data_IF_069784563649
#
_entry.id   IF_069784563649
#
_cell.length_a   1.000
_cell.length_b   1.000
_cell.length_c   1.000
_cell.angle_alpha   90.00
_cell.angle_beta   90.00
_cell.angle_gamma   90.00
#
_symmetry.space_group_name_H-M   'P 1'
#
loop_
_entity.id
_entity.type
_entity.pdbx_description
1 polymer ?
#
# COMPACT_ATOMS: atom_id res chain seq x y z
N UNK A 1 -2.70 42.49 -10.22
CA UNK A 1 -2.02 42.22 -12.09
C UNK A 1 -1.20 40.88 -11.78
N UNK A 2 -1.33 39.90 -12.58
CA UNK A 2 -1.07 38.66 -12.43
C UNK A 2 1.03 38.77 -12.03
N UNK A 3 1.46 37.82 -11.68
CA UNK A 3 3.20 37.96 -11.77
C UNK A 3 3.34 37.85 -13.05
N UNK A 4 2.39 37.22 -14.01
CA UNK A 4 3.12 36.61 -15.72
C UNK A 4 2.52 37.86 -16.73
N UNK A 5 1.83 38.85 -15.81
CA UNK A 5 0.72 39.53 -17.40
C UNK A 5 1.68 40.47 -17.97
N UNK A 6 2.77 41.18 -17.86
CA UNK A 6 3.67 41.56 -19.05
C UNK A 6 3.79 41.99 -20.17
N UNK A 7 3.32 40.58 -20.55
CA UNK A 7 2.87 41.10 -22.26
C UNK A 7 0.89 41.19 -22.73
N UNK A 8 0.42 41.18 -21.80
CA UNK A 8 -0.91 40.75 -22.17
C UNK A 8 -1.45 42.16 -21.73
N UNK A 9 -2.64 42.75 -22.60
CA UNK A 9 -3.17 43.89 -23.08
C UNK A 9 -4.45 43.98 -22.30
N UNK A 10 -5.37 42.78 -22.02
CA UNK A 10 -6.26 42.83 -21.39
C UNK A 10 -6.42 41.80 -20.12
N UNK A 11 -7.30 42.00 -19.06
CA UNK A 11 -7.17 41.24 -17.32
C UNK A 11 -7.54 39.71 -18.06
N UNK A 12 -7.20 38.57 -17.35
CA UNK A 12 -8.00 37.06 -17.52
C UNK A 12 -9.56 37.11 -17.28
N UNK A 13 -10.53 36.45 -17.64
CA UNK A 13 -11.43 36.20 -17.27
C UNK A 13 -11.61 35.66 -16.32
N UNK A 14 -12.63 36.13 -15.60
CA UNK A 14 -12.50 35.09 -13.99
C UNK A 14 -13.02 33.62 -14.48
N UNK A 15 -14.25 33.35 -15.18
CA UNK A 15 -13.87 31.75 -15.56
C UNK A 15 -12.45 31.37 -15.74
N UNK A 16 -12.14 31.71 -16.62
CA UNK A 16 -10.36 30.93 -16.93
C UNK A 16 -9.26 31.20 -15.47
N UNK A 17 -9.44 32.11 -15.06
CA UNK A 17 -8.82 32.20 -13.18
C UNK A 17 -9.29 30.92 -12.56
N UNK A 18 -10.75 30.69 -12.20
CA UNK A 18 -11.12 29.74 -11.99
C UNK A 18 -10.78 27.90 -12.39
N UNK A 19 -11.04 28.24 -13.47
CA UNK A 19 -10.58 26.73 -14.65
C UNK A 19 -9.31 26.74 -13.99
N UNK A 20 -8.08 27.37 -13.95
CA UNK A 20 -6.64 27.08 -13.92
C UNK A 20 -6.25 26.98 -12.64
N UNK A 21 -7.02 27.40 -11.98
CA UNK A 21 -6.64 27.45 -10.39
C UNK A 21 -6.86 26.04 -9.26
N UNK A 22 -5.42 25.90 -9.06
CA UNK A 22 -5.39 24.50 -7.91
C UNK A 22 -4.98 24.57 -6.69
N UNK A 23 -5.36 25.78 -6.33
CA UNK A 23 -4.83 26.26 -5.23
C UNK A 23 -5.92 25.32 -4.16
N UNK A 24 -7.27 25.08 -4.39
CA UNK A 24 -8.11 23.44 -3.72
C UNK A 24 -7.36 22.44 -3.72
N UNK A 25 -6.36 22.15 -4.03
CA UNK A 25 -6.00 20.93 -3.92
C UNK A 25 -4.43 20.85 -3.70
N UNK A 26 -3.60 22.05 -4.18
CA UNK A 26 -2.06 22.10 -3.98
C UNK A 26 -1.43 22.38 -2.25
N UNK A 27 -2.35 23.19 -2.06
CA UNK A 27 -2.75 23.92 -1.03
C UNK A 27 -1.49 22.90 0.07
N UNK A 28 -1.97 22.12 0.38
CA UNK A 28 -1.55 21.00 0.93
C UNK A 28 0.34 20.69 0.93
N UNK A 29 0.77 21.46 -0.44
CA UNK A 29 2.24 21.38 -0.70
C UNK A 29 3.38 22.45 0.06
N UNK A 30 2.50 23.08 0.66
CA UNK A 30 2.62 24.40 1.19
C UNK A 30 4.57 24.28 1.91
N UNK A 31 4.67 22.62 2.64
CA UNK A 31 5.57 22.70 3.59
C UNK A 31 7.01 22.42 2.37
N UNK A 32 6.71 21.86 1.58
CA UNK A 32 7.81 21.60 0.43
C UNK A 32 7.73 22.19 -0.16
N UNK A 33 7.16 23.36 -1.07
CA UNK A 33 7.36 24.74 -1.25
C UNK A 33 8.09 25.70 -1.05
N UNK A 34 8.11 25.74 0.70
CA UNK A 34 8.85 26.10 1.29
C UNK A 34 10.21 26.13 1.49
N UNK A 35 10.19 24.55 1.75
CA UNK A 35 11.62 24.07 2.03
C UNK A 35 12.51 24.28 0.59
N UNK A 36 11.68 23.66 -0.51
CA UNK A 36 12.03 23.81 -2.04
C UNK A 36 12.82 25.25 -2.02
N UNK A 37 11.96 26.58 -1.52
CA UNK A 37 12.04 27.87 -1.55
C UNK A 37 13.24 28.18 -0.88
N UNK A 38 13.26 27.57 0.64
CA UNK A 38 14.32 27.73 1.21
C UNK A 38 15.87 27.41 1.22
N UNK A 39 15.79 26.12 0.29
CA UNK A 39 17.03 25.81 -0.30
C UNK A 39 17.40 26.43 -1.66
N UNK A 40 16.45 26.76 -2.42
CA UNK A 40 16.92 27.80 -3.58
C UNK A 40 17.03 29.47 -3.55
N UNK A 41 17.02 30.10 -2.00
CA UNK A 41 17.23 31.50 -2.03
C UNK A 41 18.90 30.90 -1.12
N UNK A 42 18.98 30.08 -0.35
CA UNK A 42 19.95 30.09 0.07
C UNK A 42 21.46 29.09 -1.09
N UNK A 43 21.01 28.67 -2.10
CA UNK A 43 21.83 28.60 -3.42
C UNK A 43 22.12 29.76 -3.41
N UNK A 44 21.29 30.56 -4.19
CA UNK A 44 21.48 31.72 -4.65
C UNK A 44 21.95 32.56 -3.99
N UNK A 45 22.03 32.73 -2.59
CA UNK A 45 22.84 33.65 -1.83
C UNK A 45 24.73 33.27 -1.85
N UNK A 46 25.00 31.75 -1.99
CA UNK A 46 26.10 31.03 -1.48
C UNK A 46 26.71 31.21 -2.79
N UNK A 47 26.17 30.97 -4.53
CA UNK A 47 26.48 31.61 -5.54
C UNK A 47 26.49 32.79 -5.89
N UNK A 48 26.62 33.88 -5.05
CA UNK A 48 26.90 35.17 -5.45
C UNK A 48 25.87 35.56 -6.30
N UNK A 49 24.91 35.39 -6.59
CA UNK A 49 23.31 35.24 -7.61
C UNK A 49 22.47 36.56 -7.09
N UNK A 50 22.45 36.22 -5.59
CA UNK A 50 21.91 37.41 -4.93
C UNK A 50 22.85 37.76 -3.63
N UNK A 51 22.30 38.85 -3.06
CA UNK A 51 22.98 39.39 -2.05
C UNK A 51 23.02 38.57 -0.69
N UNK A 52 24.05 37.63 0.58
CA UNK A 52 23.78 37.42 1.29
C UNK A 52 23.04 37.80 2.36
N UNK A 53 23.03 39.21 2.00
CA UNK A 53 21.23 39.45 3.15
C UNK A 53 20.19 39.37 2.98
N UNK A 54 20.01 39.65 1.50
CA UNK A 54 19.20 39.04 0.90
C UNK A 54 18.32 37.85 0.93
N UNK A 55 18.94 36.60 0.61
CA UNK A 55 18.92 35.21 0.73
C UNK A 55 18.71 35.29 2.51
N UNK A 56 19.13 35.33 3.38
CA UNK A 56 19.37 35.40 4.93
C UNK A 56 17.59 35.58 5.04
N UNK A 57 17.17 37.33 4.44
CA UNK A 57 16.10 38.05 4.82
C UNK A 57 14.85 36.98 4.13
N UNK A 58 14.75 36.58 2.44
CA UNK A 58 14.21 35.11 1.93
C UNK A 58 13.85 34.20 3.18
N UNK A 59 14.71 33.61 3.62
CA UNK A 59 14.90 32.36 4.91
C UNK A 59 14.09 32.85 6.22
N UNK A 60 14.50 33.71 6.55
CA UNK A 60 13.42 34.37 7.40
C UNK A 60 12.44 34.47 7.21
N UNK A 61 12.13 34.97 6.64
CA UNK A 61 10.41 35.74 5.72
C UNK A 61 9.71 34.30 5.90
N UNK A 62 10.28 33.18 4.93
CA UNK A 62 9.83 31.93 4.79
C UNK A 62 9.48 31.08 5.60
N UNK A 63 10.21 31.23 6.68
CA UNK A 63 10.48 30.43 7.97
C UNK A 63 9.03 30.77 9.05
N UNK A 64 8.92 32.66 9.05
CA UNK A 64 8.14 32.74 9.33
C UNK A 64 6.47 32.66 8.86
N UNK A 65 6.56 32.92 7.33
CA UNK A 65 5.11 32.19 6.72
C UNK A 65 4.87 30.83 7.20
N UNK A 66 6.14 29.83 7.31
CA UNK A 66 5.70 28.23 7.62
C UNK A 66 5.12 28.01 8.75
N UNK A 67 5.18 28.83 9.85
CA UNK A 67 4.88 28.98 11.17
C UNK A 67 3.47 29.67 11.13
N UNK A 68 3.30 30.38 10.35
CA UNK A 68 1.96 31.27 10.67
C UNK A 68 0.80 30.12 10.05
N UNK A 69 1.11 29.43 8.95
CA UNK A 69 0.07 28.73 8.31
C UNK A 69 0.06 27.09 8.98
N UNK A 70 0.77 27.18 9.81
CA UNK A 70 0.83 25.97 10.71
C UNK A 70 0.32 26.66 12.01
N UNK A 71 0.46 27.90 12.32
CA UNK A 71 -0.86 28.35 13.37
C UNK A 71 -2.18 28.24 12.80
N UNK A 72 -2.47 28.16 11.39
CA UNK A 72 -3.83 28.95 11.07
C UNK A 72 -4.04 30.19 11.14
N UNK A 73 -3.09 30.89 10.58
CA UNK A 73 -3.63 32.32 11.01
C UNK A 73 -3.49 32.78 9.35
N UNK A 74 -2.75 31.85 8.56
CA UNK A 74 -3.28 31.81 6.89
C UNK A 74 -4.25 31.80 6.35
N UNK A 75 -4.83 32.51 5.00
CA UNK A 75 -5.91 32.28 4.27
C UNK A 75 -4.91 32.29 3.27
N UNK A 76 -5.06 31.40 2.50
CA UNK A 76 -5.16 31.39 1.18
C UNK A 76 -5.92 31.94 -0.28
N UNK A 77 -5.30 32.90 -1.03
CA UNK A 77 -6.51 33.35 -2.11
C UNK A 77 -6.59 32.60 -3.24
N UNK A 78 -7.49 32.66 -3.63
CA UNK A 78 -7.93 32.07 -5.16
C UNK A 78 -7.22 32.75 -5.90
N UNK A 79 -7.22 33.90 -6.15
CA UNK A 79 -6.58 35.48 -7.12
C UNK A 79 -5.53 35.01 -7.01
N UNK A 80 -4.15 34.15 -6.44
CA UNK A 80 -3.05 33.56 -6.40
C UNK A 80 -3.10 32.35 -7.63
N UNK A 81 -3.96 31.78 -7.43
CA UNK A 81 -3.87 30.79 -8.68
C UNK A 81 -3.33 29.50 -8.04
N UNK A 82 -2.36 29.64 -7.70
CA UNK A 82 -1.65 27.80 -6.78
C UNK A 82 -0.38 28.43 -5.64
N UNK A 83 -0.43 27.35 -5.15
CA UNK A 83 0.54 27.41 -3.58
C UNK A 83 1.62 28.24 -3.63
N UNK A 84 2.27 28.17 -4.82
CA UNK A 84 3.41 28.82 -5.25
C UNK A 84 3.22 30.37 -5.22
N UNK A 85 2.83 30.85 -5.45
CA UNK A 85 2.16 31.86 -6.08
C UNK A 85 1.38 33.26 -4.92
N UNK A 86 0.81 32.03 -3.76
CA UNK A 86 0.45 32.44 -2.66
C UNK A 86 1.23 32.75 -1.93
N UNK A 87 2.49 31.68 -1.80
CA UNK A 87 3.69 32.08 -0.57
C UNK A 87 4.50 32.56 -0.96
N UNK A 88 4.77 33.72 -2.60
CA UNK A 88 5.36 34.22 -2.87
C UNK A 88 4.66 35.75 -2.43
N UNK A 89 3.83 35.98 -3.19
CA UNK A 89 2.82 36.73 -2.70
C UNK A 89 3.05 37.45 -1.50
N UNK A 90 2.97 36.30 -0.24
CA UNK A 90 3.13 36.57 1.27
C UNK A 90 4.31 37.32 1.61
N UNK A 91 5.44 36.51 1.33
CA UNK A 91 6.28 36.61 0.86
C UNK A 91 7.31 38.20 0.75
N UNK A 92 6.63 38.70 -0.06
CA UNK A 92 6.65 39.84 -1.37
C UNK A 92 5.86 41.03 -0.33
N UNK A 93 4.75 40.53 0.16
CA UNK A 93 4.24 41.50 1.68
C UNK A 93 5.07 42.04 2.86
N UNK A 94 5.82 40.52 3.02
CA UNK A 94 6.16 40.64 4.19
C UNK A 94 7.22 41.29 4.35
N UNK A 95 8.83 41.13 3.23
CA UNK A 95 10.20 41.54 3.10
C UNK A 95 10.26 42.76 1.75
N UNK A 96 9.22 42.75 1.38
CA UNK A 96 9.65 43.77 0.23
C UNK A 96 10.27 43.34 -1.19
N UNK A 97 10.90 43.96 -1.81
CA UNK A 97 11.49 43.87 -2.75
C UNK A 97 12.78 42.48 -2.86
N UNK A 98 13.10 42.50 -1.73
CA UNK A 98 13.66 41.23 -1.52
C UNK A 98 13.10 39.95 -1.66
N UNK A 99 11.94 39.95 -0.91
CA UNK A 99 11.25 38.75 -2.00
C UNK A 99 10.86 38.28 -3.19
N UNK A 100 11.30 39.49 -3.90
CA UNK A 100 10.81 39.09 -5.99
C UNK A 100 12.16 39.16 -6.16
N UNK A 101 13.32 38.47 -5.47
CA UNK A 101 14.29 37.78 -5.79
C UNK A 101 14.31 36.32 -5.78
N UNK A 102 13.20 35.64 -5.20
CA UNK A 102 13.57 34.39 -4.74
C UNK A 102 13.01 33.43 -6.07
N UNK A 103 12.29 33.89 -6.71
CA UNK A 103 12.29 33.35 -8.77
C UNK A 103 13.43 33.81 -9.60
N UNK A 104 14.41 34.58 -9.06
CA UNK A 104 15.62 34.22 -9.84
C UNK A 104 16.22 33.10 -10.18
N UNK A 105 16.21 32.61 -11.60
CA UNK A 105 17.13 31.30 -12.11
C UNK A 105 15.90 30.06 -11.91
N UNK A 106 14.59 30.44 -11.03
CA UNK A 106 13.57 28.96 -11.32
C UNK A 106 12.54 29.76 -12.19
N UNK A 107 11.74 28.49 -12.51
CA UNK A 107 10.20 28.25 -13.48
C UNK A 107 9.56 27.39 -11.96
N UNK A 108 8.25 27.97 -12.48
CA UNK A 108 7.20 27.76 -11.80
C UNK A 108 7.38 25.53 -11.98
N UNK A 109 7.86 25.49 -13.22
CA UNK A 109 7.92 23.96 -13.54
C UNK A 109 8.70 23.25 -13.01
N UNK A 110 10.38 23.78 -12.89
CA UNK A 110 11.13 23.24 -11.88
C UNK A 110 10.44 23.21 -10.73
N UNK A 111 9.56 24.21 -10.18
CA UNK A 111 9.44 24.01 -8.32
C UNK A 111 8.03 23.05 -8.24
N UNK A 112 7.14 23.37 -9.26
CA UNK A 112 6.13 21.80 -8.84
C UNK A 112 6.53 20.47 -9.12
N UNK A 113 7.72 20.32 -9.95
CA UNK A 113 8.03 19.23 -10.19
C UNK A 113 8.23 18.65 -8.46
N UNK A 114 9.89 19.27 -7.81
CA UNK A 114 10.29 18.96 -6.98
C UNK A 114 8.99 18.89 -5.84
N UNK A 115 8.53 20.31 -5.55
CA UNK A 115 7.12 19.49 -4.51
C UNK A 115 6.78 18.23 -4.60
N UNK A 116 6.03 18.03 -5.60
CA UNK A 116 5.25 16.84 -6.01
C UNK A 116 5.96 15.61 -5.31
N UNK A 117 7.41 15.62 -5.52
CA UNK A 117 8.28 14.95 -5.91
C UNK A 117 8.68 14.49 -4.44
N UNK A 118 9.17 15.58 -3.42
CA UNK A 118 9.16 15.47 -2.30
C UNK A 118 8.22 15.35 -1.63
N UNK A 119 6.86 15.59 -1.44
CA UNK A 119 5.44 15.31 -1.15
C UNK A 119 5.75 14.00 -1.16
N UNK A 120 5.40 13.08 -2.22
CA UNK A 120 5.36 11.47 -2.24
C UNK A 120 6.59 10.88 -1.74
N UNK A 121 8.21 11.66 -1.80
CA UNK A 121 9.32 11.38 -0.54
C UNK A 121 8.84 10.67 0.79
N UNK A 122 8.30 11.47 1.19
CA UNK A 122 8.27 12.08 2.35
C UNK A 122 6.88 11.19 2.80
N UNK A 123 5.80 10.65 1.67
CA UNK A 123 4.64 9.78 2.53
C UNK A 123 4.81 8.06 1.96
N UNK A 124 5.84 8.02 0.96
CA UNK A 124 6.32 6.37 0.81
C UNK A 124 6.72 6.12 2.25
N UNK A 125 7.63 6.34 3.25
CA UNK A 125 8.27 5.65 4.38
C UNK A 125 7.03 5.87 5.52
N UNK A 126 5.87 6.56 5.24
CA UNK A 126 4.61 6.42 6.18
C UNK A 126 4.14 5.26 5.47
N UNK A 127 3.72 5.10 4.51
CA UNK A 127 2.69 3.82 4.30
C UNK A 127 3.53 2.72 4.12
N UNK A 128 5.10 2.71 4.46
CA UNK A 128 6.01 1.43 4.60
C UNK A 128 5.82 1.34 5.77
N UNK A 129 5.43 1.95 6.76
CA UNK A 129 5.61 1.70 8.63
C UNK A 129 4.18 1.48 8.37
N UNK A 130 3.21 1.90 8.23
CA UNK A 130 2.04 1.35 8.09
C UNK A 130 1.28 0.07 7.62
N UNK A 131 2.39 -0.84 6.13
CA UNK A 131 2.24 -2.13 5.72
C UNK A 131 3.16 -2.70 7.35
N UNK A 132 4.37 -2.33 7.64
CA UNK A 132 5.13 -3.35 8.64
C UNK A 132 4.01 -3.47 10.14
N UNK A 133 3.43 -2.67 10.54
CA UNK A 133 2.31 -2.01 11.82
C UNK A 133 1.23 -3.34 11.21
N UNK A 134 1.27 -4.19 9.87
CA UNK A 134 0.10 -4.65 9.85
C UNK A 134 0.87 -6.06 9.63
N UNK A 135 1.89 -5.73 9.70
CA UNK A 135 3.29 -7.67 9.31
C UNK A 135 3.09 -7.61 10.61
N UNK A 136 3.34 -7.07 11.90
CA UNK A 136 3.40 -7.58 13.40
C UNK A 136 1.95 -7.66 13.60
N UNK A 137 1.20 -7.33 13.34
CA UNK A 137 -0.43 -7.94 13.57
C UNK A 137 -0.91 -9.52 12.76
N UNK A 138 -0.70 -9.86 11.35
CA UNK A 138 -0.11 -10.67 11.43
C UNK A 138 0.42 -11.76 12.21
N UNK A 139 1.59 -11.42 12.54
CA UNK A 139 2.80 -12.26 13.24
C UNK A 139 2.11 -12.82 14.32
N UNK A 140 1.12 -11.94 15.20
CA UNK A 140 0.91 -11.82 16.23
C UNK A 140 -0.18 -13.03 16.55
N UNK A 141 -1.16 -12.60 15.21
CA UNK A 141 -2.15 -13.59 14.56
C UNK A 141 -1.78 -15.20 14.35
N UNK A 142 -0.62 -15.25 14.10
CA UNK A 142 -0.36 -16.14 13.12
C UNK A 142 0.45 -17.46 14.71
N UNK A 143 1.04 -16.78 15.58
CA UNK A 143 1.06 -17.32 16.39
C UNK A 143 -0.04 -18.01 17.95
N UNK A 144 -0.54 -16.70 17.89
CA UNK A 144 -1.80 -17.11 18.21
C UNK A 144 -2.90 -18.56 18.15
N UNK A 145 -2.47 -18.79 16.83
CA UNK A 145 -2.92 -19.45 16.10
C UNK A 145 -2.41 -20.77 15.46
N UNK A 146 -1.04 -21.13 16.00
CA UNK A 146 -0.32 -22.22 15.34
C UNK A 146 -1.05 -23.60 15.21
N UNK A 147 -1.51 -24.44 16.28
CA UNK A 147 -2.40 -25.47 16.03
C UNK A 147 -4.28 -24.80 15.69
N UNK A 148 -4.46 -23.62 15.24
CA UNK A 148 -5.40 -23.68 14.42
C UNK A 148 -6.16 -24.39 13.28
N UNK A 149 -6.32 -25.53 13.36
CA UNK A 149 -6.53 -26.44 11.97
C UNK A 149 -7.52 -25.53 10.94
N UNK A 150 -7.60 -25.48 10.13
CA UNK A 150 -9.16 -25.22 9.33
C UNK A 150 -8.96 -25.74 7.77
N UNK A 151 -10.01 -26.08 7.22
CA UNK A 151 -9.48 -26.28 5.62
C UNK A 151 -9.13 -24.74 4.50
N UNK A 152 -8.20 -25.65 4.06
CA UNK A 152 -7.57 -24.79 2.58
C UNK A 152 -8.76 -25.07 1.59
N UNK A 153 -8.86 -23.82 0.92
CA UNK A 153 -9.44 -23.73 -0.24
C UNK A 153 -8.71 -23.62 -1.76
N UNK A 154 -9.50 -24.27 -2.74
CA UNK A 154 -9.71 -24.38 -4.10
C UNK A 154 -10.65 -24.07 -4.78
N UNK A 155 -10.89 -23.16 -5.90
CA UNK A 155 -12.16 -22.80 -6.42
C UNK A 155 -13.35 -22.78 -5.65
N UNK A 156 -13.14 -22.41 -4.23
CA UNK A 156 -14.36 -22.58 -3.23
C UNK A 156 -14.46 -23.55 -2.78
N UNK A 157 -13.96 -24.70 -2.96
CA UNK A 157 -13.63 -25.71 -2.57
C UNK A 157 -13.12 -26.62 -1.59
N UNK A 158 -13.21 -27.16 -0.44
CA UNK A 158 -12.42 -27.42 0.39
C UNK A 158 -11.58 -28.52 -0.22
N UNK A 159 -10.54 -28.63 0.26
CA UNK A 159 -9.27 -29.02 -0.50
C UNK A 159 -8.25 -29.79 0.08
N UNK A 160 -7.52 -29.26 1.10
CA UNK A 160 -6.06 -29.81 1.83
C UNK A 160 -6.52 -29.04 3.52
N UNK A 161 -6.21 -29.95 4.57
CA UNK A 161 -6.12 -29.10 5.91
C UNK A 161 -4.91 -28.16 5.82
N UNK A 162 -5.37 -27.22 6.40
CA UNK A 162 -4.19 -25.93 6.93
C UNK A 162 -4.27 -25.45 8.18
N UNK A 163 -3.68 -24.40 8.69
CA UNK A 163 -3.69 -23.65 9.80
C UNK A 163 -4.19 -22.50 9.53
N UNK A 164 -4.55 -21.54 10.46
CA UNK A 164 -5.24 -20.31 9.99
C UNK A 164 -4.08 -19.25 10.60
N UNK A 165 -2.90 -19.57 11.48
CA UNK A 165 -1.36 -19.71 11.17
C UNK A 165 -0.84 -18.83 9.23
N UNK A 166 -0.62 -20.29 9.24
CA UNK A 166 -0.36 -20.43 7.60
C UNK A 166 -0.84 -19.56 6.66
N UNK A 167 -2.65 -19.18 6.55
CA UNK A 167 -3.49 -18.51 6.32
C UNK A 167 -2.50 -16.89 6.34
N UNK A 168 -2.45 -16.70 7.55
CA UNK A 168 -1.85 -15.58 8.37
C UNK A 168 -0.15 -14.76 7.37
N UNK A 169 0.49 -16.16 7.26
CA UNK A 169 1.96 -15.67 6.90
C UNK A 169 1.95 -16.09 5.07
N UNK A 170 0.55 -16.17 4.66
CA UNK A 170 0.38 -16.57 2.95
C UNK A 170 -0.13 -14.67 2.83
N UNK A 171 -0.60 -14.19 3.43
CA UNK A 171 -0.97 -12.59 3.47
C UNK A 171 0.20 -11.50 4.02
N UNK A 172 1.32 -11.87 4.93
CA UNK A 172 2.31 -11.36 5.36
C UNK A 172 3.18 -11.37 4.16
N UNK A 173 3.81 -12.88 3.56
CA UNK A 173 4.50 -12.82 2.35
C UNK A 173 3.95 -11.67 1.20
N UNK A 174 2.81 -11.54 0.92
CA UNK A 174 2.54 -10.57 0.13
C UNK A 174 2.63 -9.15 0.36
N UNK A 175 2.84 -8.94 1.59
CA UNK A 175 2.73 -7.31 2.10
C UNK A 175 4.34 -7.02 1.90
N UNK A 176 4.99 -8.23 2.88
CA UNK A 176 5.94 -8.49 2.52
C UNK A 176 6.69 -7.75 1.15
N UNK A 177 6.32 -8.48 0.04
CA UNK A 177 6.69 -7.65 -1.35
C UNK A 177 6.00 -6.09 -1.68
N UNK A 178 4.96 -5.79 -1.09
CA UNK A 178 4.54 -4.77 -1.16
C UNK A 178 5.93 -3.64 -0.45
N UNK A 179 6.40 -3.75 0.47
CA UNK A 179 7.12 -3.07 1.60
C UNK A 179 8.59 -2.58 0.46
N UNK A 180 8.90 -4.02 0.00
CA UNK A 180 10.09 -3.70 -1.32
C UNK A 180 9.85 -2.94 -2.50
N UNK A 181 8.54 -3.17 -3.08
CA UNK A 181 8.38 -2.22 -4.20
C UNK A 181 8.46 -0.81 -3.74
N UNK A 182 7.43 -0.40 -2.40
CA UNK A 182 7.64 1.10 -2.00
C UNK A 182 9.26 1.87 -2.01
N UNK A 183 10.18 0.79 -1.75
CA UNK A 183 11.68 0.90 -1.64
C UNK A 183 12.05 1.31 -2.70
N UNK A 184 11.79 0.50 -3.56
CA UNK A 184 12.74 0.26 -5.10
C UNK A 184 11.58 1.78 -5.74
N UNK A 185 10.66 2.00 -5.52
CA UNK A 185 10.07 3.71 -5.74
C UNK A 185 10.73 4.31 -5.48
N UNK A 186 11.01 4.56 -4.44
CA UNK A 186 11.50 5.42 -3.17
C UNK A 186 12.93 5.44 -3.90
N UNK A 187 13.76 4.59 -4.00
CA UNK A 187 15.30 4.47 -4.12
C UNK A 187 15.03 5.32 -5.81
N UNK A 188 14.56 5.31 -6.97
CA UNK A 188 14.63 5.56 -8.28
C UNK A 188 13.87 7.03 -8.43
N UNK A 189 13.20 7.53 -7.21
CA UNK A 189 12.83 8.79 -7.41
C UNK A 189 13.37 9.80 -6.65
N UNK A 190 14.66 9.19 -5.60
CA UNK A 190 15.76 10.08 -5.09
C UNK A 190 16.29 11.17 -5.87
N UNK A 191 16.01 11.96 -7.15
CA UNK A 191 16.80 12.45 -7.91
C UNK A 191 15.72 13.82 -7.68
N UNK A 192 16.90 15.00 -7.59
CA UNK A 192 16.13 16.61 -7.92
C UNK A 192 16.01 17.03 -8.42
N UNK A 193 14.89 17.62 -8.91
CA UNK A 193 14.80 18.32 -10.43
C UNK A 193 14.65 19.91 -10.43
N UNK A 194 14.77 20.52 -9.30
CA UNK A 194 14.67 22.10 -8.58
C UNK A 194 16.31 22.53 -9.24
N UNK A 195 16.34 23.52 -10.05
CA UNK A 195 17.32 24.24 -10.60
C UNK A 195 16.96 23.79 -12.46
N UNK A 196 16.31 22.98 -12.43
CA UNK A 196 15.88 22.39 -14.55
C UNK A 196 15.55 23.89 -14.96
N UNK A 197 14.84 24.77 -14.56
CA UNK A 197 14.50 25.89 -14.88
C UNK A 197 13.02 25.62 -15.04
N UNK A 198 12.72 26.42 -16.88
CA UNK A 198 11.20 25.78 -17.49
C UNK A 198 11.62 24.21 -18.21
N UNK A 199 12.77 24.22 -18.52
CA UNK A 199 12.88 23.01 -19.30
C UNK A 199 14.65 22.86 -19.52
N UNK A 200 15.43 23.99 -19.88
CA UNK A 200 16.73 24.17 -20.38
C UNK A 200 18.04 24.84 -19.17
N UNK A 201 17.14 24.53 -17.71
CA UNK A 201 18.13 25.28 -17.03
C UNK A 201 18.28 27.00 -17.26
N UNK A 202 19.13 27.59 -16.44
CA UNK A 202 19.16 28.80 -16.42
C UNK A 202 20.91 29.39 -16.67
N UNK A 203 21.07 30.85 -17.18
CA UNK A 203 22.14 31.54 -17.79
C UNK A 203 23.38 31.67 -16.33
N UNK A 204 22.19 31.70 -15.09
CA UNK A 204 22.98 31.80 -13.76
C UNK A 204 23.83 30.47 -13.41
N UNK A 205 24.75 30.26 -12.66
CA UNK A 205 25.58 29.15 -12.00
C UNK A 205 24.90 28.72 -10.99
N UNK A 206 23.96 28.75 -10.87
CA UNK A 206 23.16 27.83 -9.85
C UNK A 206 24.14 25.95 -9.87
N UNK A 207 23.82 25.89 -8.50
CA UNK A 207 24.23 24.76 -7.77
C UNK A 207 23.08 23.66 -7.23
N UNK A 208 23.12 23.05 -8.50
CA UNK A 208 22.26 21.85 -8.52
C UNK A 208 22.01 20.52 -7.51
N UNK A 209 23.53 20.44 -7.18
CA UNK A 209 23.71 19.35 -6.04
C UNK A 209 23.61 20.50 -5.02
N UNK A 210 23.87 20.96 -4.40
CA UNK A 210 23.67 21.84 -3.23
C UNK A 210 22.24 21.78 -3.01
N UNK A 211 21.47 22.16 -4.02
CA UNK A 211 19.87 22.46 -3.99
C UNK A 211 19.07 20.91 -3.38
N UNK A 212 19.95 19.61 -3.91
CA UNK A 212 19.34 18.65 -3.71
C UNK A 212 19.96 18.24 -2.57
N UNK A 213 21.12 18.12 -1.93
CA UNK A 213 21.02 17.58 -0.70
C UNK A 213 20.73 18.43 0.66
N UNK A 214 20.90 20.09 -0.43
CA UNK A 214 19.44 19.97 1.25
C UNK A 214 18.03 20.10 1.27
N UNK A 215 17.91 19.17 0.52
CA UNK A 215 16.36 18.79 0.01
C UNK A 215 16.47 17.21 0.51
N UNK A 216 17.44 17.06 1.22
CA UNK A 216 17.73 14.73 1.35
C UNK A 216 17.32 14.43 -0.25
N UNK A 217 18.11 15.26 -1.37
CA UNK A 217 17.90 13.83 -2.69
C UNK A 217 19.05 13.61 -2.75
N UNK A 218 19.48 12.60 -3.05
CA UNK A 218 20.30 11.37 -3.71
C UNK A 218 22.02 12.48 -4.53
N UNK A 219 21.10 13.16 -5.46
CA UNK A 219 21.54 13.58 -6.68
C UNK A 219 20.62 14.73 -7.06
N UNK A 220 20.75 15.87 -8.57
CA UNK A 220 20.51 16.34 -9.07
C UNK A 220 19.77 15.24 -10.18
N UNK A 221 18.70 15.35 -11.26
CA UNK A 221 17.89 14.91 -12.53
C UNK A 221 19.38 15.08 -13.08
N UNK A 222 19.47 14.25 -14.11
CA UNK A 222 20.59 14.34 -15.16
C UNK A 222 20.26 15.57 -16.05
N UNK A 223 18.65 15.50 -16.27
CA UNK A 223 18.38 16.32 -17.83
C UNK A 223 17.49 17.05 -17.72
N UNK A 224 17.64 18.72 -17.77
CA UNK A 224 16.45 19.49 -17.06
C UNK A 224 15.23 19.67 -18.28
N UNK A 225 15.22 18.97 -19.17
CA UNK A 225 14.14 18.35 -19.65
C UNK A 225 13.17 17.70 -19.29
N UNK A 226 13.81 16.39 -19.55
CA UNK A 226 13.10 15.46 -18.20
C UNK A 226 12.98 15.75 -17.35
N UNK A 227 13.51 16.36 -16.17
CA UNK A 227 13.21 16.98 -14.84
C UNK A 227 11.41 17.50 -14.57
N UNK A 228 11.67 18.50 -15.63
CA UNK A 228 10.16 19.00 -15.63
C UNK A 228 8.65 18.25 -16.08
N UNK A 229 9.17 16.98 -17.01
CA UNK A 229 8.23 16.28 -17.46
C UNK A 229 7.96 15.26 -16.89
N UNK A 230 9.11 14.14 -16.07
CA UNK A 230 8.93 13.19 -15.23
C UNK A 230 7.63 13.59 -14.45
N UNK A 231 6.92 11.77 -14.27
CA UNK A 231 6.17 11.71 -14.05
C UNK A 231 6.18 10.09 -13.12
N UNK A 232 7.07 9.72 -13.78
CA UNK A 232 7.09 7.88 -13.69
C UNK A 232 7.12 7.40 -12.25
N UNK A 233 7.78 8.29 -11.03
CA UNK A 233 7.81 8.15 -9.76
C UNK A 233 6.51 7.95 -9.06
N UNK A 234 5.15 8.73 -9.84
CA UNK A 234 4.03 8.74 -9.72
C UNK A 234 3.36 7.68 -9.76
N UNK A 235 3.34 7.85 -11.17
CA UNK A 235 2.90 6.23 -12.16
C UNK A 235 3.65 4.88 -11.10
N UNK A 236 4.82 4.87 -10.89
CA UNK A 236 5.08 3.61 -10.07
C UNK A 236 4.54 3.66 -8.86
N UNK A 237 4.49 4.83 -7.95
CA UNK A 237 3.88 4.89 -6.50
C UNK A 237 2.19 4.28 -6.63
N UNK A 238 1.64 4.83 -7.75
CA UNK A 238 -0.02 4.49 -8.03
C UNK A 238 0.19 2.68 -8.72
N UNK A 239 0.84 2.22 -9.17
CA UNK A 239 0.94 0.80 -9.75
C UNK A 239 1.23 0.04 -8.06
N UNK A 240 2.39 0.46 -7.27
CA UNK A 240 2.50 -0.41 -6.22
C UNK A 240 1.14 -0.18 -5.06
N UNK A 241 0.84 1.30 -4.68
CA UNK A 241 -0.72 1.22 -4.27
C UNK A 241 -1.62 0.42 -4.92
N UNK A 242 -1.90 0.37 -6.22
CA UNK A 242 -2.91 -0.35 -6.65
C UNK A 242 -2.33 -1.93 -6.23
N UNK A 243 -1.40 -2.66 -6.19
CA UNK A 243 -0.84 -3.98 -6.35
C UNK A 243 -1.26 -4.28 -4.55
N UNK A 244 -0.77 -3.21 -3.36
CA UNK A 244 -0.94 -3.17 -2.22
C UNK A 244 -2.18 -3.48 -1.83
N UNK A 245 -3.02 -2.37 -2.30
CA UNK A 245 -5.01 -2.10 -2.09
C UNK A 245 -5.80 -3.70 -2.74
N UNK A 246 -4.94 -4.49 -4.03
CA UNK A 246 -5.28 -5.57 -4.37
C UNK A 246 -5.09 -6.29 -3.35
N UNK A 247 -4.17 -6.70 -2.68
CA UNK A 247 -4.25 -7.79 -1.27
C UNK A 247 -4.78 -7.38 -0.33
N UNK A 248 -5.42 -6.05 0.41
CA UNK A 248 -5.79 -6.16 1.05
C UNK A 248 -7.63 -6.25 0.20
N UNK A 249 -7.97 -6.11 -0.53
CA UNK A 249 -9.27 -6.46 -1.36
C UNK A 249 -9.19 -8.13 -1.49
N UNK A 250 -8.12 -8.66 -1.68
CA UNK A 250 -8.04 -10.11 -1.29
C UNK A 250 -8.27 -10.69 0.11
N UNK A 251 -7.44 -9.95 0.70
CA UNK A 251 -7.91 -10.75 2.41
C UNK A 251 -9.16 -9.88 2.99
N UNK A 252 -9.59 -8.67 2.36
CA UNK A 252 -11.01 -8.55 2.83
C UNK A 252 -11.95 -9.86 2.39
N UNK A 253 -12.06 -10.16 0.96
CA UNK A 253 -12.91 -11.33 0.78
C UNK A 253 -13.15 -12.21 1.49
N UNK A 254 -11.78 -12.49 2.03
CA UNK A 254 -11.50 -13.87 2.79
C UNK A 254 -12.73 -13.56 4.28
N UNK A 255 -11.65 -12.45 4.85
CA UNK A 255 -13.00 -11.85 6.38
C UNK A 255 -13.71 -11.79 5.84
N UNK A 256 -14.70 -11.24 5.19
CA UNK A 256 -16.34 -10.98 4.65
C UNK A 256 -16.60 -12.79 4.65
N UNK A 257 -16.12 -13.46 4.01
CA UNK A 257 -16.51 -14.85 3.75
C UNK A 257 -16.54 -15.86 5.13
N UNK A 258 -15.28 -15.09 5.76
CA UNK A 258 -15.18 -16.05 7.16
C UNK A 258 -16.37 -15.67 8.07
N UNK A 259 -16.46 -14.42 8.29
CA UNK A 259 -17.46 -13.75 9.07
C UNK A 259 -18.83 -14.56 8.74
N UNK A 260 -19.32 -14.60 7.61
CA UNK A 260 -20.97 -15.29 6.98
C UNK A 260 -21.06 -16.41 7.85
N UNK A 261 -22.16 -15.94 8.08
CA UNK A 261 -23.06 -17.10 8.67
C UNK A 261 -22.76 -18.84 8.21
N UNK A 262 -22.86 -18.90 7.08
CA UNK A 262 -22.24 -20.31 6.43
C UNK A 262 -21.09 -20.61 6.88
N UNK A 263 -19.41 -19.66 6.92
CA UNK A 263 -18.17 -19.89 7.77
C UNK A 263 -18.27 -19.95 8.98
N UNK A 264 -18.75 -18.65 9.48
CA UNK A 264 -18.39 -18.71 11.05
C UNK A 264 -17.20 -19.13 11.84
N UNK A 265 -15.81 -18.90 10.53
CA UNK A 265 -14.75 -18.80 11.15
C UNK A 265 -14.08 -17.39 12.03
N UNK A 266 -14.42 -16.66 11.72
CA UNK A 266 -13.78 -15.34 12.70
C UNK A 266 -15.34 -14.66 12.95
N UNK A 267 -14.97 -13.62 14.02
CA UNK A 267 -16.08 -12.64 14.61
C UNK A 267 -15.05 -11.38 14.41
N UNK A 268 -15.76 -10.26 13.76
CA UNK A 268 -15.12 -9.03 14.21
C UNK A 268 -15.57 -8.31 15.45
N UNK A 269 -14.69 -7.59 16.43
CA UNK A 269 -14.82 -6.84 16.87
C UNK A 269 -16.12 -5.69 16.73
N UNK A 270 -16.85 -5.61 17.65
CA UNK A 270 -17.94 -4.68 17.98
C UNK A 270 -17.73 -3.10 17.27
N UNK A 271 -16.10 -2.72 17.71
CA UNK A 271 -15.89 -1.53 17.01
C UNK A 271 -15.30 -1.56 15.67
N UNK A 272 -15.77 -2.33 14.82
CA UNK A 272 -14.77 -2.75 13.73
C UNK A 272 -16.40 -3.38 12.79
N UNK A 273 -17.20 -3.36 13.29
CA UNK A 273 -18.31 -4.23 12.45
C UNK A 273 -19.76 -2.68 12.64
N UNK A 274 -20.77 -3.16 12.17
CA UNK A 274 -22.11 -2.59 11.98
C UNK A 274 -23.32 -2.98 12.32
N UNK A 275 -24.17 -2.64 12.73
CA UNK A 275 -25.32 -3.46 13.19
C UNK A 275 -26.84 -2.87 11.88
N UNK A 276 -27.83 -3.76 12.20
CA UNK A 276 -28.76 -3.46 11.57
C UNK A 276 -29.98 -2.74 12.29
N UNK A 277 -30.65 -1.19 11.64
CA UNK A 277 -31.78 -0.50 12.21
C UNK A 277 -32.97 -1.66 12.80
N UNK A 278 -32.73 -2.50 11.41
CA UNK A 278 -33.92 -3.16 11.64
C UNK A 278 -34.16 -5.14 12.39
N UNK A 279 -32.79 -5.58 11.63
CA UNK A 279 -32.24 -7.08 12.40
C UNK A 279 -31.48 -6.93 13.66
N UNK A 280 -31.97 -7.35 14.56
CA UNK A 280 -31.00 -7.16 15.74
C UNK A 280 -29.89 -7.56 15.82
N UNK A 281 -29.94 -8.79 15.23
CA UNK A 281 -29.14 -9.99 15.21
C UNK A 281 -28.27 -9.91 14.33
N UNK A 282 -28.00 -9.37 13.26
CA UNK A 282 -27.02 -8.64 11.94
C UNK A 282 -25.92 -8.01 13.02
N UNK A 283 -24.62 -8.43 12.19
CA UNK A 283 -23.42 -7.94 12.33
C UNK A 283 -22.83 -7.67 10.94
N UNK A 284 -22.76 -6.77 10.39
CA UNK A 284 -21.74 -6.37 8.89
C UNK A 284 -20.31 -6.32 8.94
N UNK A 285 -19.18 -7.27 8.05
CA UNK A 285 -17.93 -6.62 7.89
C UNK A 285 -17.60 -5.84 7.17
N UNK A 286 -18.38 -3.88 7.65
CA UNK A 286 -18.43 -3.05 6.56
C UNK A 286 -16.68 -2.58 6.25
N UNK A 287 -15.74 -2.73 7.73
CA UNK A 287 -14.75 -1.84 7.16
C UNK A 287 -13.65 -3.03 6.01
N UNK A 288 -13.73 -4.32 5.60
CA UNK A 288 -13.69 -5.13 4.89
C UNK A 288 -14.30 -4.61 3.99
N UNK A 289 -15.41 -4.35 3.86
CA UNK A 289 -16.31 -4.21 2.89
C UNK A 289 -15.68 -2.28 2.26
N UNK A 290 -15.74 -1.82 2.52
CA UNK A 290 -14.98 -0.69 2.18
C UNK A 290 -13.88 -0.43 1.65
N UNK A 291 -12.81 -1.15 2.67
CA UNK A 291 -11.70 -1.63 1.76
C UNK A 291 -11.36 -2.13 0.21
N UNK A 292 -12.19 -3.22 0.69
CA UNK A 292 -12.05 -3.92 -1.10
C UNK A 292 -12.60 -3.12 -1.81
N UNK A 293 -13.92 -2.29 -1.93
CA UNK A 293 -14.81 -1.31 -2.03
C UNK A 293 -13.56 -0.03 -2.90
N UNK A 294 -13.00 0.45 -1.92
CA UNK A 294 -11.51 1.93 -1.88
C UNK A 294 -10.80 0.81 -3.01
N UNK A 295 -10.69 0.19 -3.08
CA UNK A 295 -9.54 -0.46 -3.83
C UNK A 295 -10.00 0.06 -5.36
N UNK A 296 -10.82 -0.02 -6.13
CA UNK A 296 -11.57 0.99 -7.14
C UNK A 296 -10.76 1.82 -7.23
N UNK A 297 -10.99 2.73 -6.35
CA UNK A 297 -10.38 4.25 -6.13
C UNK A 297 -9.40 4.81 -6.24
N UNK A 298 -7.91 3.39 -6.21
CA UNK A 298 -6.36 3.87 -6.08
C UNK A 298 -5.99 3.20 -8.01
N UNK A 299 -7.01 2.34 -8.07
CA UNK A 299 -6.59 2.10 -9.93
C UNK A 299 -7.24 2.73 -10.65
N UNK A 300 -8.42 3.54 -10.62
CA UNK A 300 -8.63 5.06 -10.70
C UNK A 300 -7.12 6.29 -10.69
N UNK A 301 -6.91 6.39 -9.72
CA UNK A 301 -5.73 7.21 -9.86
C UNK A 301 -4.69 6.67 -11.09
N UNK A 302 -4.24 5.31 -10.37
CA UNK A 302 -3.22 5.16 -11.65
C UNK A 302 -3.57 5.05 -13.19
N UNK A 303 -5.08 5.28 -14.02
CA UNK A 303 -5.41 4.98 -15.29
C UNK A 303 -5.34 6.31 -15.32
N UNK A 304 -5.61 7.34 -14.42
CA UNK A 304 -5.69 8.65 -14.70
C UNK A 304 -4.47 9.25 -14.96
N UNK A 305 -3.28 8.85 -14.07
CA UNK A 305 -1.82 9.46 -14.19
C UNK A 305 -1.60 8.62 -15.82
N UNK A 306 -1.61 7.36 -16.01
CA UNK A 306 -1.19 6.92 -17.46
C UNK A 306 -2.04 7.98 -18.53
N UNK A 307 -3.31 7.92 -18.59
CA UNK A 307 -3.83 8.50 -19.51
C UNK A 307 -3.64 10.34 -19.26
N UNK A 308 -3.44 10.60 -18.20
CA UNK A 308 -2.60 12.06 -18.34
C UNK A 308 -1.14 12.49 -19.19
N UNK A 309 -0.65 11.35 -18.63
CA UNK A 309 1.37 10.97 -19.38
C UNK A 309 1.14 11.10 -20.97
N UNK A 310 0.03 10.08 -21.26
CA UNK A 310 -0.28 9.67 -22.78
C UNK A 310 -0.23 10.81 -23.46
N UNK A 311 0.67 10.84 -24.89
CA UNK A 311 1.24 11.54 -25.94
C UNK A 311 1.43 12.94 -25.41
N UNK A 312 1.55 13.28 -24.00
CA UNK A 312 2.25 14.70 -23.81
C UNK A 312 3.70 14.85 -24.38
N UNK A 313 3.68 16.11 -25.24
CA UNK A 313 5.10 16.27 -25.81
C UNK A 313 6.41 16.75 -24.41
N UNK A 314 7.00 16.76 -24.62
CA UNK A 314 8.22 17.45 -23.49
C UNK A 314 7.79 19.03 -23.46
N UNK A 315 8.02 19.89 -22.50
CA UNK A 315 8.65 18.87 -20.91
C UNK A 315 7.35 19.12 -20.12
N UNK A 316 6.63 20.25 -19.91
CA UNK A 316 5.73 20.90 -19.74
C UNK A 316 4.34 20.94 -19.76
N UNK A 317 3.47 20.22 -20.11
CA UNK A 317 2.39 20.94 -20.62
C UNK A 317 0.84 20.82 -19.16
N UNK A 318 0.08 21.86 -19.45
CA UNK A 318 -0.82 22.41 -18.13
C UNK A 318 -1.89 20.81 -17.82
N UNK A 319 -1.83 20.22 -19.21
CA UNK A 319 -2.45 18.78 -18.83
C UNK A 319 -1.77 18.05 -17.24
N UNK A 320 -0.82 18.40 -16.66
CA UNK A 320 0.27 17.62 -15.83
C UNK A 320 -0.20 18.59 -14.24
N UNK A 321 -1.49 19.13 -14.17
CA UNK A 321 -1.92 19.69 -13.11
C UNK A 321 -2.67 18.67 -12.56
N UNK A 322 -3.23 17.79 -13.16
CA UNK A 322 -4.52 16.60 -12.89
C UNK A 322 -3.54 15.93 -12.40
N UNK A 323 -2.38 15.09 -12.22
CA UNK A 323 -1.56 14.48 -11.39
C UNK A 323 -1.74 14.49 -9.85
N UNK A 324 -1.92 15.73 -9.37
CA UNK A 324 -1.90 16.03 -8.01
C UNK A 324 -2.99 15.07 -7.03
N UNK A 325 -4.66 15.89 -7.42
CA UNK A 325 -5.52 15.01 -6.88
C UNK A 325 -5.23 13.30 -7.32
N UNK A 326 -5.07 12.99 -8.14
CA UNK A 326 -5.40 11.41 -8.15
C UNK A 326 -3.83 10.93 -7.06
N UNK A 327 -2.79 11.77 -7.22
CA UNK A 327 -1.58 11.09 -6.34
C UNK A 327 -2.00 11.57 -4.88
N UNK A 328 -2.94 12.38 -4.66
CA UNK A 328 -3.11 12.65 -3.00
C UNK A 328 -4.37 11.67 -2.84
N UNK A 329 -5.20 11.76 -3.45
CA UNK A 329 -6.79 10.63 -3.12
C UNK A 329 -6.10 9.27 -2.90
N UNK A 330 -5.11 8.99 -4.14
CA UNK A 330 -4.52 7.40 -3.85
C UNK A 330 -3.90 7.34 -2.33
N UNK A 331 -2.95 8.55 -2.14
CA UNK A 331 -2.06 8.05 -0.52
C UNK A 331 -2.96 8.61 0.39
N UNK A 332 -3.91 9.09 0.55
CA UNK A 332 -5.33 9.45 1.43
C UNK A 332 -5.84 8.16 1.67
N UNK A 333 -6.30 7.43 0.72
CA UNK A 333 -7.37 6.14 0.36
C UNK A 333 -6.76 5.04 1.25
N UNK A 334 -4.97 4.87 0.70
CA UNK A 334 -4.63 3.95 1.26
C UNK A 334 -4.25 4.15 2.94
N UNK A 335 -3.46 5.33 3.07
CA UNK A 335 -3.45 5.46 4.84
C UNK A 335 -4.33 5.62 5.49
N UNK A 336 -5.89 5.60 5.26
CA UNK A 336 -7.14 5.35 5.94
C UNK A 336 -6.92 4.09 5.84
N UNK A 337 -7.06 3.10 4.80
CA UNK A 337 -7.19 1.76 4.98
C UNK A 337 -6.23 0.57 5.51
N UNK A 338 -5.53 1.16 5.73
CA UNK A 338 -4.05 0.52 6.16
C UNK A 338 -4.37 0.13 7.13
N UNK A 339 -3.80 0.71 8.72
CA UNK A 339 -4.39 1.31 10.18
C UNK A 339 -5.77 0.66 10.78
N UNK A 340 -6.88 1.56 10.16
CA UNK A 340 -8.35 0.29 10.13
C UNK A 340 -8.21 -1.22 10.06
N UNK A 341 -7.53 -1.24 8.73
CA UNK A 341 -7.80 -3.01 8.36
C UNK A 341 -6.82 -3.35 9.57
N UNK A 342 -5.34 -2.78 9.55
CA UNK A 342 -4.77 -3.65 10.62
C UNK A 342 -5.25 -3.76 12.21
N UNK A 343 -6.22 -2.82 12.66
CA UNK A 343 -6.87 -2.96 14.16
C UNK A 343 -8.02 -3.73 13.82
N UNK A 344 -8.27 -3.70 12.70
CA UNK A 344 -9.81 -5.23 12.55
C UNK A 344 -9.52 -6.38 12.73
N UNK A 345 -8.01 -6.65 12.05
CA UNK A 345 -7.44 -8.06 11.89
C UNK A 345 -7.02 -8.44 13.46
N UNK A 346 -6.37 -6.93 14.12
CA UNK A 346 -5.69 -7.49 15.39
C UNK A 346 -6.63 -8.11 16.73
N UNK A 347 -7.99 -7.09 16.12
CA UNK A 347 -9.19 -7.45 17.03
C UNK A 347 -10.05 -8.91 17.05
N UNK A 348 -10.09 -9.03 15.45
CA UNK A 348 -10.91 -10.35 15.65
C UNK A 348 -10.52 -11.29 15.96
N UNK A 349 -11.77 -11.82 16.29
CA UNK A 349 -11.90 -13.18 16.96
C UNK A 349 -11.97 -14.55 16.34
N UNK A 350 -10.99 -15.21 16.29
CA UNK A 350 -10.88 -16.47 15.90
C UNK A 350 -11.80 -17.93 16.88
N UNK A 351 -12.49 -18.59 15.71
CA UNK A 351 -13.08 -19.69 16.21
C UNK A 351 -12.73 -21.42 15.80
N UNK A 352 -11.62 -21.99 16.31
CA UNK A 352 -11.20 -22.59 16.05
C UNK A 352 -12.10 -24.19 15.82
N UNK A 353 -13.40 -24.09 16.76
CA UNK A 353 -14.05 -25.36 16.64
C UNK A 353 -14.67 -25.00 15.16
N UNK A 354 -15.61 -23.41 15.02
CA UNK A 354 -15.97 -23.85 13.33
C UNK A 354 -14.98 -24.34 12.53
N UNK A 355 -14.02 -23.99 12.50
CA UNK A 355 -12.94 -23.86 11.88
C UNK A 355 -12.63 -25.57 11.33
N UNK A 356 -12.22 -26.31 12.74
CA UNK A 356 -11.81 -27.76 12.58
C UNK A 356 -13.15 -28.69 12.41
N UNK A 357 -14.49 -28.54 12.78
CA UNK A 357 -15.72 -28.99 12.22
C UNK A 357 -15.82 -28.52 10.69
N UNK A 358 -15.65 -27.40 10.04
CA UNK A 358 -15.46 -27.57 8.23
C UNK A 358 -14.45 -28.68 7.57
N UNK A 359 -13.41 -28.85 8.59
CA UNK A 359 -12.21 -29.40 8.16
C UNK A 359 -12.46 -30.65 8.29
N UNK A 360 -12.91 -31.23 9.34
CA UNK A 360 -13.56 -32.51 9.71
C UNK A 360 -14.79 -33.05 8.44
N UNK A 361 -15.61 -32.21 7.43
CA UNK A 361 -16.39 -32.53 6.88
C UNK A 361 -15.38 -32.38 5.11
N UNK A 362 -16.00 -33.10 4.18
CA UNK A 362 -15.10 -32.40 2.50
C UNK A 362 -14.19 -33.74 2.26
N UNK A 363 -13.74 -34.60 2.87
CA UNK A 363 -13.19 -35.48 2.56
C UNK A 363 -11.36 -35.00 2.03
N UNK A 364 -10.79 -33.81 3.29
CA UNK A 364 -9.42 -32.88 2.44
C UNK A 364 -8.59 -33.64 2.77
N UNK A 365 -8.71 -34.87 4.16
CA UNK A 365 -7.57 -35.78 3.93
C UNK A 365 -7.64 -36.80 3.41
N UNK A 366 -8.23 -37.04 2.34
CA UNK A 366 -8.11 -38.23 1.07
C UNK A 366 -6.69 -38.14 0.09
N UNK A 367 -6.35 -37.38 0.25
CA UNK A 367 -4.76 -37.14 -0.36
C UNK A 367 -3.89 -37.69 0.87
N UNK A 368 -4.21 -37.51 1.97
CA UNK A 368 -3.01 -38.76 2.83
C UNK A 368 -3.11 -40.29 3.32
N UNK A 369 -4.65 -40.33 2.81
CA UNK A 369 -4.84 -41.85 2.90
C UNK A 369 -4.30 -42.12 1.95
N UNK A 370 -3.98 -41.59 0.32
CA UNK A 370 -3.49 -42.03 -0.72
C UNK A 370 -2.10 -41.97 -0.79
N UNK A 371 -1.53 -41.44 0.08
CA UNK A 371 -0.03 -40.91 0.67
C UNK A 371 0.61 -42.19 1.55
N UNK A 372 -0.89 -42.64 2.49
CA UNK A 372 -0.52 -43.04 3.37
C UNK A 372 -0.23 -44.53 2.71
N UNK A 373 -1.11 -45.32 1.57
CA UNK A 373 -1.24 -46.27 0.81
C UNK A 373 0.42 -46.61 -0.04
N UNK A 374 0.99 -45.35 -0.79
CA UNK A 374 2.14 -44.99 -1.58
C UNK A 374 3.34 -44.93 -0.59
N UNK A 375 3.20 -44.90 0.91
CA UNK A 375 4.38 -45.25 1.11
C UNK A 375 4.12 -46.43 2.06
N UNK A 376 3.35 -47.32 2.08
CA UNK A 376 3.30 -48.67 2.30
C UNK A 376 3.92 -49.41 0.60
N UNK A 377 4.06 -48.55 -0.15
CA UNK A 377 4.98 -49.23 -1.12
C UNK A 377 3.62 -49.64 -2.65
N UNK A 378 2.31 -48.84 -2.57
CA UNK A 378 1.66 -48.75 -4.01
C UNK A 378 1.60 -47.79 -4.59
N UNK A 379 1.57 -48.04 -5.59
CA UNK A 379 2.11 -46.36 -6.94
C UNK A 379 0.88 -45.26 -6.62
N UNK A 380 1.34 -44.40 -6.38
CA UNK A 380 0.29 -43.31 -6.02
C UNK A 380 -0.97 -43.46 -6.94
N UNK A 381 -1.24 -43.54 -8.67
CA UNK A 381 -2.07 -43.76 -8.73
C UNK A 381 -3.22 -44.70 -8.23
N UNK A 382 -2.74 -45.96 -8.19
CA UNK A 382 -3.59 -47.29 -7.43
C UNK A 382 -3.90 -46.77 -6.38
N UNK A 383 -3.04 -45.99 -5.68
CA UNK A 383 -3.60 -45.84 -4.06
C UNK A 383 -4.70 -44.13 -4.26
N UNK A 384 -4.43 -43.37 -5.39
CA UNK A 384 -5.75 -42.52 -5.67
C UNK A 384 -7.37 -43.06 -6.11
N UNK A 385 -6.73 -44.43 -6.88
CA UNK A 385 -8.33 -45.24 -7.02
C UNK A 385 -8.70 -45.83 -5.97
N UNK A 386 -8.36 -46.26 -5.58
CA UNK A 386 -8.44 -47.05 -3.91
C UNK A 386 -9.21 -46.00 -2.95
N UNK A 387 -8.66 -44.87 -2.79
CA UNK A 387 -9.09 -43.57 -1.93
C UNK A 387 -10.41 -43.49 -2.50
N UNK A 388 -10.57 -42.85 -3.99
CA UNK A 388 -11.99 -42.56 -4.42
C UNK A 388 -12.75 -43.57 -4.50
N UNK A 389 -12.72 -44.93 -4.61
CA UNK A 389 -14.01 -45.66 -3.86
C UNK A 389 -14.09 -45.79 -2.51
N UNK A 390 -13.44 -45.56 -1.71
CA UNK A 390 -13.37 -45.02 -0.20
C UNK A 390 -14.74 -43.70 -0.20
N UNK A 391 -14.42 -43.00 -0.86
CA UNK A 391 -14.62 -41.31 -0.54
C UNK A 391 -16.23 -41.75 -1.17
N UNK A 392 -16.49 -42.55 -2.01
CA UNK A 392 -17.59 -42.96 -2.94
C UNK A 392 -18.67 -43.48 -1.95
N UNK A 393 -17.77 -44.42 -0.83
CA UNK A 393 -18.38 -45.55 0.65
C UNK A 393 -19.28 -44.75 1.15
N UNK A 394 -17.93 -43.44 1.73
CA UNK A 394 -18.51 -42.75 2.76
C UNK A 394 -19.98 -41.60 2.10
N UNK A 395 -19.41 -41.17 1.23
CA UNK A 395 -20.55 -40.64 0.15
C UNK A 395 -21.93 -40.93 0.38
N UNK A 396 -22.00 -42.47 0.43
CA UNK A 396 -23.07 -43.37 0.29
C UNK A 396 -23.54 -43.59 1.48
N UNK A 397 -23.02 -43.61 2.87
CA UNK A 397 -23.28 -44.53 3.83
C UNK A 397 -23.30 -42.62 5.01
N UNK A 398 -23.02 -41.94 4.36
CA UNK A 398 -22.91 -40.70 5.39
C UNK A 398 -21.71 -40.72 6.61
N UNK A 399 -20.81 -41.54 5.97
CA UNK A 399 -19.61 -41.14 6.85
C UNK A 399 -18.39 -40.20 6.36
N UNK A 400 -17.49 -40.02 7.29
CA UNK A 400 -16.35 -39.45 6.28
C UNK A 400 -15.00 -40.52 7.00
N UNK A 401 -14.02 -40.74 6.01
CA UNK A 401 -12.57 -41.25 6.24
C UNK A 401 -12.03 -41.83 7.67
N UNK A 402 -12.27 -40.35 8.73
CA UNK A 402 -11.94 -41.26 9.93
C UNK A 402 -13.26 -41.99 10.60
N UNK A 403 -14.00 -41.96 10.12
CA UNK A 403 -15.38 -42.69 10.67
C UNK A 403 -15.80 -44.12 10.09
N UNK A 404 -14.88 -44.35 9.51
CA UNK A 404 -14.98 -45.99 8.30
C UNK A 404 -14.17 -46.90 9.62
N UNK A 405 -15.11 -47.75 9.30
CA UNK A 405 -14.33 -49.59 10.04
C UNK A 405 -13.09 -49.92 9.60
N UNK A 406 -12.46 -50.30 10.34
CA UNK A 406 -10.92 -50.87 9.89
C UNK A 406 -11.53 -51.91 8.99
N UNK A 407 -12.58 -53.27 8.99
CA UNK A 407 -13.21 -53.76 8.16
C UNK A 407 -13.74 -53.05 6.65
N UNK A 408 -13.68 -52.36 6.46
CA UNK A 408 -14.53 -51.46 5.33
C UNK A 408 -13.21 -50.64 4.41
N UNK A 409 -12.44 -50.46 5.34
CA UNK A 409 -10.87 -50.01 4.82
C UNK A 409 -10.11 -51.41 4.29
N UNK A 410 -10.52 -52.50 4.78
CA UNK A 410 -9.71 -53.74 4.15
C UNK A 410 -10.23 -54.20 2.95
N UNK A 411 -11.75 -54.13 3.19
CA UNK A 411 -12.71 -55.03 2.17
C UNK A 411 -12.24 -54.36 0.67
N UNK A 412 -11.35 -52.84 0.62
CA UNK A 412 -11.28 -52.00 -0.49
C UNK A 412 -9.28 -52.48 -0.54
N UNK A 413 -8.77 -52.42 0.39
CA UNK A 413 -7.24 -53.02 -0.03
C UNK A 413 -6.82 -53.43 1.72
N UNK A 414 -6.14 -54.46 1.60
CA UNK A 414 -5.85 -55.26 2.88
C UNK A 414 -4.33 -54.59 2.75
N UNK A 415 -4.18 -53.53 2.31
CA UNK A 415 -2.90 -52.75 3.02
C UNK A 415 -3.04 -52.07 4.32
N UNK A 416 -4.64 -51.53 4.61
CA UNK A 416 -4.92 -50.98 5.19
C UNK A 416 -4.94 -51.44 6.60
N UNK A 417 -3.86 -50.31 7.87
CA UNK A 417 -4.00 -51.38 9.21
C UNK A 417 -4.83 -50.30 10.10
N UNK A 418 -4.59 -50.17 11.22
CA UNK A 418 -4.78 -49.30 12.41
C UNK A 418 -4.29 -47.93 12.78
N UNK A 419 -3.23 -48.35 12.34
CA UNK A 419 -2.13 -46.47 11.57
C UNK A 419 -2.94 -45.73 10.97
N UNK A 420 -3.63 -46.20 9.98
CA UNK A 420 -4.43 -45.30 9.38
C UNK A 420 -5.16 -44.05 9.91
N UNK A 421 -5.79 -44.40 11.00
CA UNK A 421 -6.43 -43.52 11.68
C UNK A 421 -5.62 -42.09 12.14
N UNK A 422 -3.96 -42.44 12.63
CA UNK A 422 -3.36 -41.56 13.07
C UNK A 422 -3.21 -41.01 11.57
N UNK A 423 -3.12 -41.30 10.50
CA UNK A 423 -2.35 -40.90 9.72
C UNK A 423 -3.39 -39.67 8.71
N UNK A 424 -4.93 -40.12 9.30
CA UNK A 424 -5.82 -39.24 8.76
C UNK A 424 -6.75 -38.07 9.86
N UNK A 425 -5.58 -38.33 10.98
CA UNK A 425 -6.12 -37.33 11.92
C UNK A 425 -5.80 -36.40 11.43
N UNK A 426 -6.65 -35.11 11.29
CA UNK A 426 -6.15 -33.32 10.49
C UNK A 426 -5.14 -32.99 11.01
N UNK A 427 -4.88 -33.22 12.31
CA UNK A 427 -3.35 -32.66 12.90
C UNK A 427 -2.46 -33.32 12.59
N UNK A 428 -2.04 -34.54 12.44
CA UNK A 428 -1.36 -35.20 11.44
C UNK A 428 -1.11 -34.95 9.85
N UNK A 429 -2.08 -34.58 9.46
CA UNK A 429 -1.96 -34.34 8.41
C UNK A 429 -1.66 -33.04 7.99
N UNK A 430 -1.76 -32.26 8.58
CA UNK A 430 -1.31 -30.49 8.54
C UNK A 430 0.12 -30.85 9.00
N UNK A 431 0.40 -31.61 10.20
CA UNK A 431 2.08 -31.92 10.55
C UNK A 431 3.33 -32.71 9.95
N UNK A 432 2.27 -33.54 9.21
CA UNK A 432 3.67 -34.13 8.01
C UNK A 432 3.37 -33.04 7.20
N UNK A 433 3.55 -31.88 6.86
CA UNK A 433 3.86 -31.00 5.75
C UNK A 433 5.16 -30.39 5.79
N UNK A 434 5.92 -30.65 6.78
CA UNK A 434 7.25 -29.75 6.90
C UNK A 434 7.98 -29.74 5.56
N UNK A 435 7.98 -29.84 5.06
CA UNK A 435 8.65 -28.67 3.49
C UNK A 435 8.52 -27.36 4.24
N UNK A 436 9.84 -26.51 3.39
CA UNK A 436 9.38 -25.33 3.39
C UNK A 436 8.79 -24.97 2.92
N UNK A 437 8.64 -23.20 3.56
CA UNK A 437 6.74 -22.90 3.21
C UNK A 437 5.49 -23.52 3.73
N UNK A 438 5.91 -24.94 4.38
CA UNK A 438 4.16 -25.52 4.72
C UNK A 438 3.82 -24.98 5.38
N UNK A 439 2.42 -26.00 5.87
CA UNK A 439 1.64 -25.59 6.99
C UNK A 439 2.07 -25.97 8.43
N UNK A 440 3.14 -27.01 8.25
CA UNK A 440 3.15 -27.84 9.72
C UNK A 440 3.76 -26.77 10.78
N UNK A 441 3.95 -26.73 11.78
CA UNK A 441 3.93 -25.85 13.05
C UNK A 441 5.11 -25.56 12.53
N UNK A 442 6.45 -26.50 12.38
CA UNK A 442 7.48 -26.02 12.80
C UNK A 442 8.37 -24.57 11.56
N UNK A 443 7.29 -25.22 10.30
CA UNK A 443 7.34 -24.92 8.97
C UNK A 443 6.78 -23.22 9.26
N UNK A 444 5.50 -23.22 10.01
CA UNK A 444 4.95 -21.46 9.90
C UNK A 444 5.68 -20.86 10.84
N UNK A 445 6.33 -21.16 12.34
CA UNK A 445 7.33 -20.65 13.30
C UNK A 445 8.68 -20.48 12.39
N UNK A 446 9.11 -21.01 11.19
CA UNK A 446 9.97 -20.07 10.43
C UNK A 446 9.57 -19.21 9.59
N UNK A 447 8.24 -19.29 9.26
CA UNK A 447 7.66 -18.31 7.93
C UNK A 447 7.63 -16.74 9.10
N UNK A 448 7.37 -16.98 10.38
CA UNK A 448 7.02 -16.04 11.23
C UNK A 448 8.35 -15.54 11.59
N UNK A 449 9.46 -15.67 11.97
CA UNK A 449 10.98 -15.67 12.46
C UNK A 449 11.37 -15.19 11.19
N UNK A 450 10.94 -15.12 9.83
CA UNK A 450 11.20 -14.99 8.53
C UNK A 450 10.85 -13.33 8.43
N UNK A 451 9.46 -13.17 8.94
CA UNK A 451 8.58 -12.08 8.86
C UNK A 451 9.24 -11.23 9.91
N UNK A 452 9.18 -11.38 10.92
CA UNK A 452 9.98 -10.41 12.19
C UNK A 452 11.33 -9.96 12.10
N UNK A 453 12.10 -10.75 11.38
CA UNK A 453 13.47 -10.26 11.17
C UNK A 453 13.36 -9.14 9.77
N UNK A 454 12.43 -9.59 8.73
CA UNK A 454 12.28 -8.56 7.64
C UNK A 454 11.56 -7.03 8.56
N UNK A 455 10.45 -6.92 8.98
CA UNK A 455 10.13 -5.97 9.85
C UNK A 455 11.15 -5.26 10.48
N UNK A 456 11.91 -6.43 11.26
CA UNK A 456 13.12 -5.28 12.26
C UNK A 456 14.33 -4.96 11.70
N UNK A 457 14.32 -5.39 10.20
CA UNK A 457 15.59 -4.76 9.32
C UNK A 457 14.75 -3.44 8.77
N UNK A 458 13.35 -3.24 8.35
CA UNK A 458 13.02 -2.12 7.87
C UNK A 458 12.23 -1.15 8.70
N UNK A 459 12.66 -1.01 10.00
CA UNK A 459 11.94 -0.57 10.92
C UNK A 459 12.85 0.48 11.62
N UNK A 460 14.27 0.34 11.06
CA UNK A 460 15.21 1.26 11.40
C UNK A 460 15.62 2.40 10.46
#
# INVERSE_FOLDING_TARGET
MKLWAGRFQKETDTLVNDFNSSIGFDARLYQQDIRGSIAHAAMLGKQGIIEDHEAEKIIEGLKAILADIEDGKVEFSMDNEDIHMNIEAMLTQRIGDAGKRLHTARSRNDQVAVDTRLYVKEEIPAIIKQVLDLEQVLVKKAEANLDTVMPGYTHLQRAQPTTFAHYMMAYANMFKRDVTRLEDCLARLDECPLGAGALATSTYPVDRFQTAHALGFHKPTDNSMDSVSDRDYAIELMADLSILMMHLSRFSEEIILWCSWEFKFVELDDAYSTGSSIMPQKKNPDVAELVRGKTGRVYGALVTLLTVMKSLPLAYNKDMQEDKEAIFDAIDTVELCLPVFAAMVDTLSVRPKNMAKAAAGGFINATDCADYLTKKGLPFREAYMIVGRLVNLCIKTGDTLDTLTLKDFRAISSLFDEDVYEALALKTCVNERKVYGGPAKESVQKQIELIRQFVGEHTK
#
